data_IF_493915922893
#
_entry.id   IF_493915922893
#
_cell.length_a   1.000
_cell.length_b   1.000
_cell.length_c   1.000
_cell.angle_alpha   90.00
_cell.angle_beta   90.00
_cell.angle_gamma   90.00
#
_symmetry.space_group_name_H-M   'P 1'
#
loop_
_entity.id
_entity.type
_entity.pdbx_description
1 polymer ?
#
# COMPACT_ATOMS: atom_id res chain seq x y z
N UNK A 1 -27.99 -3.76 11.55
CA UNK A 1 -28.49 -5.23 11.48
C UNK A 1 -27.13 -6.55 11.70
N UNK A 2 -26.95 -7.58 12.44
CA UNK A 2 -25.79 -8.49 12.78
C UNK A 2 -25.94 -9.37 11.56
N UNK A 3 -24.33 -9.25 11.42
CA UNK A 3 -24.33 -11.16 10.28
C UNK A 3 -24.65 -12.16 10.72
N UNK A 4 -25.16 -12.19 11.92
CA UNK A 4 -25.85 -13.42 12.25
C UNK A 4 -27.74 -13.21 12.34
N UNK A 5 -27.93 -12.04 12.50
CA UNK A 5 -29.37 -11.62 12.31
C UNK A 5 -29.54 -11.63 10.59
N UNK A 6 -28.57 -11.03 9.54
CA UNK A 6 -28.77 -11.34 7.99
C UNK A 6 -28.67 -13.13 7.49
N UNK A 7 -27.60 -13.68 8.47
CA UNK A 7 -27.78 -15.61 7.80
C UNK A 7 -29.33 -16.17 8.48
N UNK A 8 -29.59 -15.70 9.58
CA UNK A 8 -30.86 -16.16 10.19
C UNK A 8 -32.60 -16.10 9.29
N UNK A 9 -31.99 -15.14 8.22
CA UNK A 9 -33.43 -14.48 7.41
C UNK A 9 -33.17 -15.74 6.35
N UNK A 10 -34.52 -16.00 5.77
CA UNK A 10 -34.68 -16.76 4.65
C UNK A 10 -34.50 -15.75 3.24
N UNK A 11 -33.41 -16.12 2.49
CA UNK A 11 -33.78 -15.51 1.64
C UNK A 11 -34.32 -15.37 0.46
N UNK A 12 -34.97 -15.03 -0.38
CA UNK A 12 -36.21 -14.41 -0.51
C UNK A 12 -35.64 -13.94 -1.78
N UNK A 13 -36.58 -14.23 -3.42
CA UNK A 13 -36.14 -13.47 -4.68
C UNK A 13 -37.67 -13.78 -5.52
N UNK A 14 -37.42 -12.66 -6.49
CA UNK A 14 -38.64 -13.04 -7.68
C UNK A 14 -38.34 -14.06 -8.36
N UNK A 15 -39.63 -14.85 -8.58
CA UNK A 15 -39.72 -15.83 -9.62
C UNK A 15 -40.32 -15.41 -10.89
N UNK A 16 -39.53 -14.70 -11.91
CA UNK A 16 -40.46 -13.95 -13.00
C UNK A 16 -41.46 -15.38 -13.69
N UNK A 17 -42.55 -14.93 -14.48
CA UNK A 17 -43.73 -15.78 -14.82
C UNK A 17 -44.37 -14.63 -15.75
N UNK A 18 -44.64 -15.15 -17.16
CA UNK A 18 -45.41 -14.06 -17.52
C UNK A 18 -46.75 -13.29 -17.00
N UNK A 19 -47.07 -12.34 -17.23
CA UNK A 19 -48.55 -11.84 -16.01
C UNK A 19 -48.32 -11.53 -14.57
N UNK A 20 -46.89 -11.84 -14.30
CA UNK A 20 -46.56 -11.07 -12.97
C UNK A 20 -46.47 -9.50 -13.13
N UNK A 21 -47.37 -8.50 -11.88
CA UNK A 21 -47.48 -8.20 -11.65
C UNK A 21 -46.48 -6.92 -11.24
N UNK A 22 -45.95 -6.43 -12.54
CA UNK A 22 -44.59 -5.18 -11.61
C UNK A 22 -45.14 -3.84 -11.40
N UNK A 23 -44.89 -4.18 -9.79
CA UNK A 23 -44.84 -2.78 -9.17
C UNK A 23 -43.73 -1.91 -8.54
N UNK A 24 -43.41 -0.92 -7.70
CA UNK A 24 -42.89 -0.78 -6.59
C UNK A 24 -42.40 -1.93 -5.69
N UNK A 25 -42.77 -2.64 -4.84
CA UNK A 25 -42.95 -3.63 -4.00
C UNK A 25 -41.91 -4.38 -4.81
N UNK A 26 -42.55 -5.39 -5.96
CA UNK A 26 -41.65 -6.20 -6.85
C UNK A 26 -40.52 -6.07 -7.04
N UNK A 27 -40.43 -4.76 -7.39
CA UNK A 27 -39.07 -4.30 -8.34
C UNK A 27 -38.60 -4.00 -6.97
N UNK A 28 -38.34 -3.82 -5.41
CA UNK A 28 -38.08 -3.47 -4.24
C UNK A 28 -37.81 -4.67 -3.75
N UNK A 29 -38.04 -5.66 -3.67
CA UNK A 29 -37.97 -7.34 -3.48
C UNK A 29 -36.72 -7.51 -4.44
N UNK A 30 -36.65 -7.74 -5.85
CA UNK A 30 -35.72 -7.97 -6.68
C UNK A 30 -34.69 -7.56 -6.71
N UNK A 31 -34.29 -6.29 -6.25
CA UNK A 31 -33.12 -5.68 -5.98
C UNK A 31 -32.49 -5.89 -4.38
N UNK A 32 -33.29 -6.23 -3.46
CA UNK A 32 -33.07 -6.46 -2.37
C UNK A 32 -32.59 -7.93 -2.07
N UNK A 33 -32.78 -8.85 -3.01
CA UNK A 33 -31.85 -9.79 -3.12
C UNK A 33 -30.77 -9.48 -3.32
N UNK A 34 -30.49 -8.39 -4.56
CA UNK A 34 -28.81 -8.89 -4.71
C UNK A 34 -28.12 -7.51 -3.48
N UNK A 35 -28.96 -6.82 -2.86
CA UNK A 35 -28.42 -6.12 -1.66
C UNK A 35 -28.07 -7.05 -1.03
N UNK A 36 -28.94 -7.68 -0.46
CA UNK A 36 -28.70 -8.78 0.78
C UNK A 36 -27.27 -9.70 0.58
N UNK A 37 -27.12 -10.39 -1.28
CA UNK A 37 -25.97 -11.47 -1.64
C UNK A 37 -25.07 -10.41 -1.12
N UNK A 38 -25.17 -9.38 -1.82
CA UNK A 38 -23.46 -8.58 -1.57
C UNK A 38 -23.15 -8.31 -0.42
N UNK A 39 -24.23 -7.70 0.42
CA UNK A 39 -24.30 -7.85 1.87
C UNK A 39 -23.54 -8.78 2.64
N UNK A 40 -24.04 -10.00 2.66
CA UNK A 40 -23.60 -11.33 2.81
C UNK A 40 -21.70 -11.43 2.68
N UNK A 41 -21.43 -11.30 1.12
CA UNK A 41 -20.85 -11.67 0.46
C UNK A 41 -19.57 -10.47 1.19
N UNK A 42 -19.37 -8.94 1.36
CA UNK A 42 -18.80 -8.20 2.31
C UNK A 42 -18.60 -8.40 3.13
N UNK A 43 -19.51 -9.18 4.13
CA UNK A 43 -19.23 -9.45 5.72
C UNK A 43 -18.70 -10.63 5.84
N UNK A 44 -19.48 -11.99 5.53
CA UNK A 44 -18.66 -12.95 5.42
C UNK A 44 -17.58 -13.14 4.68
N UNK A 45 -16.90 -13.05 3.98
CA UNK A 45 -15.52 -13.13 2.79
C UNK A 45 -14.51 -11.53 3.22
N UNK A 46 -15.17 -10.71 3.25
CA UNK A 46 -14.11 -9.57 3.58
C UNK A 46 -14.17 -9.01 4.57
N UNK A 47 -15.26 -8.82 5.92
CA UNK A 47 -15.35 -8.38 6.66
C UNK A 47 -15.18 -6.41 6.55
N UNK A 48 -15.93 -5.91 7.56
CA UNK A 48 -15.91 -4.68 7.78
C UNK A 48 -14.40 -3.77 8.14
N UNK A 49 -13.82 -2.92 7.23
CA UNK A 49 -12.76 -2.48 7.09
C UNK A 49 -12.31 -1.54 5.67
N UNK A 50 -11.00 -0.89 5.93
CA UNK A 50 -10.43 -0.51 5.06
C UNK A 50 -9.75 -1.45 4.03
N UNK A 51 -10.35 -1.73 2.75
CA UNK A 51 -10.22 -2.41 1.40
C UNK A 51 -8.63 -1.88 1.18
N UNK A 52 -8.89 -0.08 0.34
CA UNK A 52 -7.75 0.45 -0.11
C UNK A 52 -7.76 2.08 0.00
N UNK A 53 -6.73 2.18 0.27
CA UNK A 53 -6.78 4.08 0.82
C UNK A 53 -7.02 4.14 2.12
N UNK A 54 -8.10 5.56 1.69
CA UNK A 54 -8.88 6.01 2.84
C UNK A 54 -7.47 6.57 3.81
N UNK A 55 -6.23 6.95 3.75
CA UNK A 55 -5.33 7.24 4.46
C UNK A 55 -5.33 8.63 4.92
N UNK A 56 -5.17 8.82 6.63
CA UNK A 56 -5.47 10.22 6.90
C UNK A 56 -4.03 10.71 7.35
N UNK A 57 -3.39 11.96 6.66
CA UNK A 57 -2.38 12.42 6.75
C UNK A 57 -2.45 13.77 7.60
N UNK A 58 -1.21 14.01 8.05
CA UNK A 58 -1.39 15.23 8.59
C UNK A 58 -1.02 16.70 7.52
N UNK A 59 -1.03 17.55 7.59
CA UNK A 59 -0.58 18.69 5.63
C UNK A 59 0.70 19.04 6.62
N UNK A 60 1.67 18.90 5.24
CA UNK A 60 2.92 19.93 5.52
C UNK A 60 2.73 21.40 5.37
N UNK A 61 1.51 21.91 4.98
CA UNK A 61 1.69 23.03 4.31
C UNK A 61 0.50 24.02 5.20
N UNK A 62 -0.03 22.85 5.99
CA UNK A 62 -1.09 23.66 6.42
C UNK A 62 -1.32 23.20 8.27
N UNK A 63 -1.60 24.14 9.05
CA UNK A 63 -0.37 22.94 10.47
C UNK A 63 -1.80 23.06 11.47
N UNK A 64 -2.63 23.21 10.86
CA UNK A 64 -4.16 22.62 11.40
C UNK A 64 -5.11 21.50 10.44
N UNK A 65 -4.46 21.05 9.70
CA UNK A 65 -4.89 20.57 8.26
C UNK A 65 -4.70 18.86 8.25
N UNK A 66 -5.96 17.94 8.37
CA UNK A 66 -5.93 16.36 7.82
C UNK A 66 -6.01 16.32 6.50
N UNK A 67 -5.90 15.64 5.84
CA UNK A 67 -6.50 15.08 4.72
C UNK A 67 -6.59 13.31 4.60
N UNK A 68 -8.16 13.21 4.70
CA UNK A 68 -9.06 11.82 4.19
C UNK A 68 -7.99 11.44 2.67
N UNK A 69 -7.18 10.80 2.28
CA UNK A 69 -6.94 10.45 0.86
C UNK A 69 -8.47 9.33 0.32
N UNK A 70 -8.55 9.53 -0.98
CA UNK A 70 -9.17 8.56 -2.06
C UNK A 70 -9.23 7.13 -1.22
N UNK A 71 -10.18 6.00 -1.32
CA UNK A 71 -10.46 5.02 -1.19
C UNK A 71 -11.34 3.82 -0.79
N UNK A 72 -11.97 2.80 -0.58
CA UNK A 72 -12.79 2.19 -0.46
C UNK A 72 -12.78 1.27 0.88
N UNK A 73 -14.03 1.28 1.34
CA UNK A 73 -14.31 0.37 2.46
C UNK A 73 -15.58 -0.23 2.59
N UNK A 74 -15.43 -1.01 3.62
CA UNK A 74 -17.19 -1.91 3.97
C UNK A 74 -17.29 -1.49 5.52
N UNK A 75 -18.41 -1.42 5.57
CA UNK A 75 -18.79 -0.76 7.13
C UNK A 75 -19.49 -1.90 7.68
N UNK A 76 -19.95 -1.48 9.34
CA UNK A 76 -20.73 -2.53 10.04
C UNK A 76 -21.99 -3.22 9.13
N UNK A 77 -22.45 -2.40 7.77
CA UNK A 77 -23.69 -3.37 7.75
C UNK A 77 -23.19 -4.43 6.24
N UNK A 78 -22.00 -3.94 6.12
CA UNK A 78 -21.59 -5.14 4.82
C UNK A 78 -22.05 -3.76 3.14
N UNK A 79 -22.02 -2.83 3.54
CA UNK A 79 -22.30 -1.46 2.60
C UNK A 79 -21.06 -1.34 2.18
N UNK A 80 -20.73 -1.73 0.90
CA UNK A 80 -19.34 -0.67 -0.05
C UNK A 80 -18.95 0.82 0.13
N UNK A 81 -18.15 1.72 0.97
CA UNK A 81 -18.30 2.93 0.74
C UNK A 81 -17.28 3.70 0.01
N UNK A 82 -17.59 4.28 -0.64
CA UNK A 82 -16.26 5.13 -1.83
C UNK A 82 -16.23 6.62 -1.82
N UNK A 83 -14.84 6.50 -1.25
CA UNK A 83 -14.64 8.19 -1.19
C UNK A 83 -14.06 8.66 -2.55
N UNK A 84 -14.29 9.27 -3.33
CA UNK A 84 -13.43 9.13 -4.74
C UNK A 84 -12.65 10.30 -4.90
N UNK A 85 -12.49 11.42 -4.21
CA UNK A 85 -11.74 12.43 -3.68
C UNK A 85 -10.82 12.96 -2.37
N UNK A 86 -10.05 13.73 -2.53
CA UNK A 86 -9.37 13.52 -1.26
C UNK A 86 -10.30 14.62 -0.08
N UNK A 87 -10.74 14.68 0.78
CA UNK A 87 -11.32 15.70 1.73
C UNK A 87 -10.46 15.70 2.98
N UNK A 88 -10.18 17.31 3.06
CA UNK A 88 -9.29 17.83 4.13
C UNK A 88 -10.48 18.53 4.94
N UNK A 89 -9.71 18.25 6.74
CA UNK A 89 -10.56 18.68 7.51
C UNK A 89 -9.38 19.73 7.82
N UNK A 90 -9.90 21.14 8.76
CA UNK A 90 -9.28 21.91 9.33
C UNK A 90 -9.87 22.12 10.75
N UNK A 91 -9.07 21.32 11.95
CA UNK A 91 -9.04 20.91 13.16
C UNK A 91 -9.31 22.02 14.08
N UNK A 92 -10.22 23.14 14.20
CA UNK A 92 -10.05 23.82 15.15
C UNK A 92 -10.35 23.62 16.51
N UNK A 93 -10.89 22.25 16.89
CA UNK A 93 -11.79 22.49 18.36
C UNK A 93 -10.38 21.49 19.50
N UNK A 94 -9.99 22.16 20.63
CA UNK A 94 -9.86 21.26 21.29
C UNK A 94 -10.13 20.16 21.71
N UNK A 95 -9.73 19.06 22.52
CA UNK A 95 -10.59 17.36 22.46
C UNK A 95 -10.25 16.64 21.71
N UNK A 96 -10.91 15.49 22.24
CA UNK A 96 -10.59 14.51 21.10
C UNK A 96 -11.29 14.53 20.00
N UNK A 97 -10.98 14.08 19.08
CA UNK A 97 -11.98 14.47 17.69
C UNK A 97 -11.49 12.90 17.22
N UNK A 98 -12.61 12.41 16.20
CA UNK A 98 -12.54 11.65 15.56
C UNK A 98 -12.82 11.65 13.83
N UNK A 99 -12.04 11.02 13.17
CA UNK A 99 -12.10 11.22 11.45
C UNK A 99 -13.37 9.84 11.62
N UNK A 100 -14.03 10.09 10.93
CA UNK A 100 -15.60 8.90 10.18
C UNK A 100 -15.75 9.40 9.09
N UNK A 101 -16.22 7.29 8.80
CA UNK A 101 -16.55 7.18 7.54
C UNK A 101 -17.56 6.74 7.66
N UNK A 102 -18.85 6.92 6.57
CA UNK A 102 -20.29 6.06 6.81
C UNK A 102 -20.66 6.34 5.32
N UNK A 103 -21.52 5.09 5.34
CA UNK A 103 -22.77 5.04 4.15
C UNK A 103 -23.90 5.94 4.26
N UNK A 104 -24.07 7.07 3.24
CA UNK A 104 -25.34 7.52 3.13
C UNK A 104 -25.98 7.42 2.31
N UNK A 105 -27.18 7.06 2.01
CA UNK A 105 -27.63 6.97 0.52
C UNK A 105 -28.67 8.54 0.94
N UNK A 106 -28.55 9.09 -0.72
CA UNK A 106 -29.45 9.90 -0.83
C UNK A 106 -30.01 10.49 -1.72
N UNK A 107 -31.51 11.01 -1.98
CA UNK A 107 -32.36 10.76 -2.98
C UNK A 107 -30.92 11.75 -4.35
N UNK A 108 -31.28 11.54 -5.21
CA UNK A 108 -30.17 12.32 -6.37
C UNK A 108 -32.06 13.46 -6.52
N UNK A 109 -31.43 14.38 -6.39
CA UNK A 109 -32.33 15.72 -6.86
C UNK A 109 -32.55 16.06 -8.06
N UNK A 110 -31.86 15.78 -8.89
CA UNK A 110 -31.77 15.21 -10.39
C UNK A 110 -33.18 14.48 -10.94
N UNK A 111 -33.57 13.72 -10.28
CA UNK A 111 -34.83 12.48 -10.46
C UNK A 111 -35.93 13.28 -9.68
N UNK A 112 -36.46 13.76 -9.51
CA UNK A 112 -37.08 15.11 -9.15
C UNK A 112 -38.34 15.02 -10.10
N UNK A 113 -39.80 14.13 -9.21
CA UNK A 113 -41.19 14.09 -10.00
C UNK A 113 -42.32 14.93 -9.12
N UNK A 114 -43.37 14.77 -9.25
CA UNK A 114 -44.45 15.28 -8.84
C UNK A 114 -45.62 14.16 -8.37
N UNK A 115 -45.82 13.70 -7.49
CA UNK A 115 -46.92 12.79 -7.23
C UNK A 115 -47.66 12.70 -6.12
N UNK A 116 -48.93 12.72 -6.30
CA UNK A 116 -49.80 13.14 -5.26
C UNK A 116 -49.82 14.02 -4.52
N UNK A 117 -49.52 15.18 -5.29
CA UNK A 117 -49.51 16.64 -4.58
C UNK A 117 -47.64 16.93 -3.71
N UNK A 118 -47.06 15.88 -3.40
CA UNK A 118 -45.66 15.86 -3.23
C UNK A 118 -44.19 15.46 -4.40
N UNK A 119 -43.56 16.33 -3.79
CA UNK A 119 -42.13 15.86 -4.55
C UNK A 119 -41.22 14.47 -4.24
N UNK A 120 -40.92 13.68 -5.19
CA UNK A 120 -40.54 12.76 -5.29
C UNK A 120 -39.24 12.46 -6.18
N UNK A 121 -38.43 10.98 -5.83
CA UNK A 121 -37.42 10.81 -6.09
C UNK A 121 -36.93 9.59 -6.79
N UNK A 122 -36.75 9.41 -7.99
CA UNK A 122 -36.97 8.06 -8.52
C UNK A 122 -35.20 7.12 -8.52
N UNK A 123 -34.45 7.91 -7.87
CA UNK A 123 -32.93 7.41 -8.03
C UNK A 123 -32.36 8.08 -7.00
N UNK A 124 -31.58 7.38 -6.24
CA UNK A 124 -31.04 6.83 -4.91
C UNK A 124 -28.95 7.70 -5.71
N UNK A 125 -28.96 7.96 -4.57
CA UNK A 125 -26.85 7.62 -4.99
C UNK A 125 -26.48 7.55 -4.05
N UNK A 126 -25.53 6.31 -4.04
CA UNK A 126 -25.09 5.76 -2.93
C UNK A 126 -23.85 6.21 -2.45
N UNK A 127 -24.38 7.38 -1.43
CA UNK A 127 -23.14 8.78 -1.10
C UNK A 127 -22.61 8.25 0.15
N UNK A 128 -21.29 9.15 0.82
CA UNK A 128 -20.89 8.80 2.13
C UNK A 128 -21.12 9.82 2.55
N UNK A 129 -20.58 9.93 3.89
CA UNK A 129 -20.26 11.29 4.89
C UNK A 129 -19.09 11.10 5.86
N UNK A 130 -17.88 11.77 5.28
CA UNK A 130 -16.62 11.78 5.88
C UNK A 130 -16.72 13.29 6.74
N UNK A 131 -16.60 12.78 8.03
CA UNK A 131 -16.49 14.09 9.41
C UNK A 131 -15.62 14.20 10.41
N UNK A 132 -15.34 15.04 10.45
CA UNK A 132 -14.37 15.34 12.28
C UNK A 132 -15.49 15.50 12.75
N UNK A 133 -15.44 14.49 14.32
CA UNK A 133 -16.87 14.61 15.62
C UNK A 133 -16.27 14.73 16.64
N UNK A 134 -16.51 15.01 17.83
CA UNK A 134 -16.57 14.48 19.02
C UNK A 134 -16.68 13.25 19.28
N UNK A 135 -17.96 13.15 18.72
CA UNK A 135 -18.69 11.82 19.49
C UNK A 135 -18.03 10.57 18.52
N UNK A 136 -17.62 9.42 19.34
CA UNK A 136 -17.05 8.29 18.70
C UNK A 136 -17.61 7.61 18.05
N UNK A 137 -16.91 6.82 17.03
CA UNK A 137 -18.18 6.42 16.19
C UNK A 137 -19.07 5.00 16.60
N UNK A 138 -20.39 5.39 16.16
CA UNK A 138 -21.41 4.21 16.44
C UNK A 138 -21.87 3.34 15.68
N UNK A 139 -21.99 2.39 15.56
CA UNK A 139 -23.01 1.36 14.94
C UNK A 139 -22.33 1.13 13.58
N UNK A 140 -22.21 1.55 12.58
CA UNK A 140 -21.39 1.03 10.96
C UNK A 140 -20.86 1.51 11.18
N UNK A 141 -20.49 3.14 11.60
CA UNK A 141 -19.40 4.50 11.58
C UNK A 141 -18.11 3.00 11.43
N UNK A 142 -17.07 3.68 10.32
CA UNK A 142 -15.82 3.52 10.36
C UNK A 142 -14.92 4.82 10.75
N UNK A 143 -13.58 4.37 11.82
CA UNK A 143 -12.90 4.87 12.72
C UNK A 143 -11.97 4.92 11.09
N UNK A 144 -11.22 6.28 10.11
CA UNK A 144 -10.26 6.73 10.04
C UNK A 144 -9.19 7.14 10.49
N UNK A 145 -8.88 7.98 11.88
CA UNK A 145 -8.33 8.39 12.33
C UNK A 145 -9.11 9.32 13.79
N UNK A 146 -7.99 9.18 14.63
CA UNK A 146 -8.55 10.14 15.89
C UNK A 146 -7.03 11.04 16.21
N UNK A 147 -7.50 12.24 16.99
CA UNK A 147 -6.66 13.01 17.85
C UNK A 147 -7.26 13.66 18.95
N UNK A 148 -6.03 13.74 19.61
CA UNK A 148 -6.29 14.51 21.14
C UNK A 148 -5.94 16.13 20.48
N UNK A 149 -6.66 16.83 20.80
CA UNK A 149 -5.94 18.55 19.98
C UNK A 149 -5.60 19.08 21.81
N UNK A 150 -5.00 19.38 21.53
CA UNK A 150 -4.22 20.65 23.01
C UNK A 150 -4.79 21.89 23.04
N UNK A 151 -4.88 22.48 21.97
CA UNK A 151 -5.53 23.83 21.59
C UNK A 151 -5.64 23.83 19.89
N UNK A 152 -6.87 24.87 19.15
CA UNK A 152 -6.88 24.90 18.21
C UNK A 152 -5.72 25.55 17.46
N UNK A 153 -5.08 25.97 18.19
CA UNK A 153 -3.43 26.46 17.11
C UNK A 153 -2.58 25.38 17.93
N UNK A 154 -2.29 24.40 18.01
CA UNK A 154 -1.45 23.49 18.37
C UNK A 154 -1.54 22.73 16.26
N UNK A 155 0.21 22.36 16.40
CA UNK A 155 0.18 21.95 14.42
C UNK A 155 0.21 20.34 14.96
N UNK A 156 -1.38 20.01 13.89
CA UNK A 156 -1.18 18.59 13.90
C UNK A 156 -0.17 17.96 13.40
N UNK A 157 0.24 16.66 13.33
CA UNK A 157 1.60 15.94 12.63
C UNK A 157 0.98 14.66 12.46
N UNK A 158 1.69 14.05 11.93
CA UNK A 158 1.89 12.41 11.61
C UNK A 158 2.86 11.68 12.97
N UNK A 159 1.89 10.81 13.61
CA UNK A 159 2.51 10.09 14.80
C UNK A 159 4.28 10.02 15.01
N UNK A 160 4.95 10.45 15.57
CA UNK A 160 6.14 10.15 15.76
C UNK A 160 6.98 8.69 15.77
N UNK A 161 6.01 8.46 17.02
CA UNK A 161 5.57 6.86 17.10
C UNK A 161 4.58 6.24 16.79
N UNK A 162 3.96 5.35 16.16
CA UNK A 162 2.89 5.20 15.47
C UNK A 162 1.90 4.13 16.71
N UNK A 163 2.87 3.48 17.28
CA UNK A 163 2.56 2.74 18.40
C UNK A 163 1.90 3.73 19.84
N UNK A 164 2.41 4.60 20.14
CA UNK A 164 2.45 5.48 21.44
C UNK A 164 2.09 7.20 20.81
N UNK A 165 1.45 7.65 20.37
CA UNK A 165 0.48 8.62 19.44
C UNK A 165 0.72 9.67 20.53
N UNK A 166 1.44 11.12 20.43
CA UNK A 166 1.11 11.74 21.70
C UNK A 166 0.05 12.85 21.14
N UNK A 167 -0.20 14.33 21.89
CA UNK A 167 -0.95 14.95 21.58
C UNK A 167 -0.63 15.98 20.66
N UNK A 168 -1.75 16.04 19.51
CA UNK A 168 -1.69 16.74 18.43
C UNK A 168 -0.99 16.44 17.31
N UNK A 169 -1.04 14.95 17.95
CA UNK A 169 -0.43 13.82 16.16
C UNK A 169 -1.65 13.04 15.90
N UNK A 170 -1.66 12.46 15.08
CA UNK A 170 -2.82 11.33 14.45
C UNK A 170 -2.01 10.10 15.12
N UNK A 171 -3.64 9.33 15.67
CA UNK A 171 -3.61 7.85 16.24
C UNK A 171 -3.79 7.09 15.10
N UNK A 172 -3.64 6.50 14.36
CA UNK A 172 -4.04 5.32 13.67
C UNK A 172 -4.28 4.00 14.03
N UNK A 173 -3.97 3.91 15.07
CA UNK A 173 -4.07 2.34 15.57
C UNK A 173 -5.68 1.79 15.97
N UNK A 174 -6.58 2.55 15.85
CA UNK A 174 -7.86 1.92 15.08
C UNK A 174 -8.71 1.48 14.21
N UNK A 175 -7.86 1.89 13.17
CA UNK A 175 -7.81 1.52 11.31
C UNK A 175 -7.93 0.20 11.32
N UNK A 176 -9.65 -0.43 11.25
CA UNK A 176 -9.79 -1.61 11.15
C UNK A 176 -9.34 -1.67 9.73
N UNK A 177 -8.80 -3.25 9.31
CA UNK A 177 -8.81 -3.57 7.70
C UNK A 177 -9.45 -4.26 7.22
N UNK A 178 -9.94 -4.23 5.85
CA UNK A 178 -10.77 -5.67 5.57
C UNK A 178 -9.93 -6.60 5.10
N UNK A 179 -10.62 -8.06 4.83
CA UNK A 179 -9.48 -9.03 4.54
C UNK A 179 -10.25 -9.20 2.95
N UNK A 180 -9.47 -10.12 2.18
CA UNK A 180 -8.23 -9.89 2.13
C UNK A 180 -7.80 -8.30 1.89
N UNK A 181 -6.55 -8.13 2.12
CA UNK A 181 -6.29 -6.59 2.20
C UNK A 181 -4.77 -6.90 1.20
N UNK A 182 -4.68 -6.45 0.00
CA UNK A 182 -3.58 -5.84 -0.92
C UNK A 182 -2.25 -5.02 0.08
N UNK A 183 -1.35 -6.05 0.02
CA UNK A 183 -0.06 -5.16 1.08
C UNK A 183 0.23 -4.22 0.26
N UNK A 184 0.81 -4.69 -1.22
CA UNK A 184 1.25 -3.72 -2.30
C UNK A 184 0.88 -3.88 -3.61
N UNK A 185 0.74 -2.97 -4.37
CA UNK A 185 0.08 -3.09 -5.38
C UNK A 185 1.00 -2.40 -6.41
N UNK A 186 1.56 -2.87 -7.56
CA UNK A 186 2.29 -2.33 -8.44
C UNK A 186 3.46 -3.00 -9.42
N UNK A 187 4.36 -2.54 -9.88
CA UNK A 187 5.60 -3.30 -10.55
C UNK A 187 6.78 -3.33 -10.07
N UNK A 188 7.51 -4.57 -10.40
CA UNK A 188 8.85 -4.36 -9.74
C UNK A 188 10.13 -4.58 -11.02
N UNK A 189 10.45 -3.47 -11.26
CA UNK A 189 11.87 -3.60 -12.78
C UNK A 189 13.48 -3.77 -12.35
N UNK A 190 13.31 -3.69 -13.54
CA UNK A 190 15.25 -3.73 -13.45
C UNK A 190 16.12 -3.02 -13.77
N UNK A 191 16.84 -2.63 -12.96
CA UNK A 191 17.87 -0.88 -13.68
C UNK A 191 18.82 -2.23 -14.76
N UNK A 192 18.78 -1.53 -15.87
CA UNK A 192 19.77 -1.90 -16.89
C UNK A 192 21.15 -1.40 -16.45
N UNK A 193 22.32 -2.20 -17.01
CA UNK A 193 24.03 -1.52 -16.46
C UNK A 193 24.23 -2.24 -17.91
N UNK A 194 26.01 -1.67 -18.15
CA UNK A 194 26.59 -2.48 -18.98
C UNK A 194 28.35 -3.21 -17.76
N UNK A 195 27.82 -4.39 -18.01
CA UNK A 195 28.87 -4.57 -16.97
C UNK A 195 30.58 -4.36 -17.53
N UNK A 196 31.76 -4.33 -17.02
CA UNK A 196 32.97 -4.21 -17.73
C UNK A 196 33.80 -4.77 -18.18
N UNK A 197 33.27 -6.53 -17.98
CA UNK A 197 33.63 -7.77 -18.50
C UNK A 197 32.79 -8.31 -19.35
N UNK A 198 31.93 -8.98 -18.86
CA UNK A 198 31.06 -10.06 -20.03
C UNK A 198 29.44 -8.77 -20.02
N UNK A 199 29.51 -8.19 -21.25
CA UNK A 199 27.57 -7.48 -21.52
C UNK A 199 26.68 -8.46 -21.24
N UNK A 200 26.77 -9.75 -21.07
CA UNK A 200 25.73 -10.56 -20.56
C UNK A 200 25.12 -10.87 -19.09
N UNK A 201 26.76 -10.60 -18.35
CA UNK A 201 26.58 -10.54 -16.77
C UNK A 201 25.72 -9.85 -16.01
N UNK A 202 24.59 -9.40 -16.86
CA UNK A 202 23.69 -7.72 -16.03
C UNK A 202 23.15 -8.25 -15.33
N UNK A 203 22.56 -9.61 -15.30
CA UNK A 203 21.01 -9.98 -14.49
C UNK A 203 20.96 -11.40 -14.09
N UNK A 204 22.45 -11.34 -12.59
CA UNK A 204 22.69 -13.41 -12.42
C UNK A 204 21.02 -13.57 -11.86
N UNK A 205 20.29 -12.63 -11.48
CA UNK A 205 19.53 -12.73 -10.03
C UNK A 205 18.03 -12.84 -10.74
N UNK A 206 17.84 -12.86 -11.91
CA UNK A 206 16.21 -12.32 -12.56
C UNK A 206 15.41 -13.55 -12.78
N UNK A 207 15.94 -15.26 -12.42
CA UNK A 207 14.92 -16.02 -12.02
C UNK A 207 14.53 -15.81 -10.49
N UNK A 208 15.49 -15.51 -9.62
CA UNK A 208 15.09 -15.05 -8.04
C UNK A 208 14.29 -14.29 -8.26
N UNK A 209 14.14 -13.05 -8.63
CA UNK A 209 13.07 -11.69 -8.79
C UNK A 209 12.41 -12.36 -9.21
N UNK A 210 12.17 -13.03 -10.43
CA UNK A 210 10.43 -13.40 -10.61
C UNK A 210 9.93 -14.65 -9.59
N UNK A 211 10.70 -15.41 -8.99
CA UNK A 211 10.45 -16.41 -7.56
C UNK A 211 9.55 -15.59 -6.57
N UNK A 212 10.65 -14.56 -6.39
CA UNK A 212 10.07 -13.46 -5.43
C UNK A 212 8.89 -12.87 -5.10
N UNK A 213 8.59 -12.53 -6.91
CA UNK A 213 6.93 -11.64 -7.15
C UNK A 213 6.09 -12.80 -7.01
N UNK A 214 6.33 -14.07 -7.74
CA UNK A 214 5.18 -15.15 -7.86
C UNK A 214 5.24 -15.24 -5.92
N UNK A 215 6.35 -15.87 -4.88
CA UNK A 215 5.90 -15.78 -3.89
C UNK A 215 5.17 -14.54 -3.00
N UNK A 216 5.29 -13.26 -3.48
CA UNK A 216 4.91 -11.99 -3.01
C UNK A 216 3.05 -12.19 -3.34
N UNK A 217 2.81 -12.66 -4.48
CA UNK A 217 1.53 -12.58 -5.25
C UNK A 217 0.42 -13.56 -4.18
N UNK A 218 1.32 -14.70 -4.30
CA UNK A 218 0.41 -16.02 -3.44
C UNK A 218 -0.01 -15.43 -1.74
N UNK A 219 0.54 -14.06 -1.29
CA UNK A 219 0.64 -13.40 -0.21
C UNK A 219 0.09 -12.33 -0.03
N UNK A 220 -0.84 -11.98 -0.48
CA UNK A 220 -1.51 -10.77 -0.99
C UNK A 220 -0.86 -9.54 -1.91
N UNK A 221 -0.13 -9.84 -2.07
CA UNK A 221 0.31 -8.85 -2.98
C UNK A 221 -0.20 -8.87 -4.70
N UNK A 222 -0.38 -7.54 -5.17
CA UNK A 222 -0.51 -7.77 -6.86
C UNK A 222 0.63 -6.92 -7.49
N UNK A 223 1.53 -7.80 -7.75
CA UNK A 223 2.84 -6.95 -8.47
C UNK A 223 3.14 -7.70 -9.65
N UNK A 224 3.64 -6.88 -10.90
CA UNK A 224 3.77 -7.04 -12.18
C UNK A 224 5.45 -7.22 -12.76
N UNK A 225 6.28 -7.91 -12.79
CA UNK A 225 7.34 -7.56 -13.30
C UNK A 225 7.06 -6.78 -14.87
N UNK A 226 8.12 -6.08 -14.58
CA UNK A 226 8.30 -5.00 -15.83
C UNK A 226 9.66 -5.12 -16.47
N UNK A 227 10.61 -5.97 -16.14
CA UNK A 227 11.80 -5.60 -16.91
C UNK A 227 12.29 -4.72 -16.75
N UNK A 228 13.91 -4.38 -17.29
CA UNK A 228 14.34 -2.98 -17.45
C UNK A 228 13.49 -1.88 -18.06
N UNK A 229 13.72 -0.69 -16.78
CA UNK A 229 13.35 0.28 -17.22
C UNK A 229 14.06 1.04 -18.00
N UNK A 230 13.59 2.32 -18.77
CA UNK A 230 14.09 2.90 -19.62
C UNK A 230 14.12 4.01 -19.63
N UNK A 231 15.42 4.84 -18.24
CA UNK A 231 15.22 6.48 -17.79
C UNK A 231 15.30 7.27 -18.55
N UNK A 232 15.39 6.79 -19.51
CA UNK A 232 15.69 8.08 -20.57
C UNK A 232 14.58 8.85 -20.65
N UNK A 233 13.24 7.71 -20.60
CA UNK A 233 11.91 7.98 -21.25
C UNK A 233 10.48 7.91 -20.17
N UNK A 234 10.09 8.91 -19.77
CA UNK A 234 9.05 9.17 -18.74
C UNK A 234 7.96 7.83 -19.28
N UNK A 235 8.09 7.15 -18.46
CA UNK A 235 6.39 6.09 -18.28
C UNK A 235 5.32 6.42 -17.45
N UNK A 236 4.10 6.81 -18.30
CA UNK A 236 3.36 6.23 -17.29
C UNK A 236 3.30 6.10 -15.97
N UNK A 237 3.50 4.69 -16.14
CA UNK A 237 3.35 3.73 -14.72
C UNK A 237 4.72 3.62 -14.58
N UNK A 238 5.47 3.65 -13.16
CA UNK A 238 6.94 3.11 -13.24
C UNK A 238 6.71 1.96 -11.97
N UNK A 239 7.62 1.07 -12.08
CA UNK A 239 7.75 0.11 -10.73
C UNK A 239 7.74 0.56 -9.56
N UNK A 240 7.35 0.13 -8.58
CA UNK A 240 7.66 0.63 -6.95
C UNK A 240 9.20 0.22 -6.69
N UNK A 241 9.55 -1.06 -6.95
CA UNK A 241 10.72 -1.25 -6.88
C UNK A 241 11.89 -1.61 -8.09
N UNK A 242 12.86 -0.70 -8.57
CA UNK A 242 13.86 -0.67 -9.20
C UNK A 242 15.06 -1.72 -8.72
N UNK A 243 15.09 -3.44 -8.93
CA UNK A 243 16.35 -3.76 -8.87
C UNK A 243 17.47 -3.89 -9.64
N UNK A 244 18.57 -3.63 -8.88
CA UNK A 244 19.74 -4.45 -9.74
C UNK A 244 20.81 -5.26 -9.40
N UNK A 245 21.48 -6.15 -9.93
CA UNK A 245 22.58 -7.04 -9.19
C UNK A 245 23.97 -7.38 -10.05
N UNK A 246 24.83 -7.42 -9.50
CA UNK A 246 26.01 -7.93 -10.69
C UNK A 246 26.78 -8.95 -9.45
N UNK A 247 27.96 -9.63 -10.07
CA UNK A 247 29.26 -10.66 -10.05
C UNK A 247 30.65 -9.73 -10.06
N UNK A 248 30.28 -8.21 -11.20
CA UNK A 248 31.58 -7.43 -11.30
C UNK A 248 30.72 -6.16 -11.45
N UNK A 249 32.38 -4.99 -11.16
CA UNK A 249 32.04 -3.88 -11.57
C UNK A 249 31.15 -3.57 -13.16
N UNK A 250 30.16 -2.82 -13.12
CA UNK A 250 30.19 -1.80 -14.74
C UNK A 250 30.11 -0.72 -14.72
N UNK A 251 29.91 -0.10 -15.98
CA UNK A 251 30.20 1.13 -17.00
C UNK A 251 29.06 2.21 -15.77
N UNK A 252 29.96 3.59 -15.49
CA UNK A 252 28.96 4.52 -15.20
C UNK A 252 28.03 4.52 -16.17
N UNK A 253 26.63 5.20 -15.30
CA UNK A 253 25.28 5.37 -16.35
C UNK A 253 25.74 6.91 -17.18
N UNK A 254 25.11 7.03 -17.79
CA UNK A 254 24.76 8.34 -18.64
C UNK A 254 23.80 9.20 -17.63
N UNK A 255 24.15 10.97 -17.84
CA UNK A 255 23.79 11.66 -17.55
C UNK A 255 22.37 11.68 -17.25
N UNK A 256 21.51 11.55 -18.46
CA UNK A 256 20.74 11.67 -18.80
C UNK A 256 19.87 10.19 -18.23
N UNK A 257 20.35 9.15 -17.82
CA UNK A 257 20.04 8.20 -16.99
C UNK A 257 20.24 8.43 -15.51
N UNK A 258 21.01 8.83 -15.09
CA UNK A 258 20.93 9.57 -13.76
C UNK A 258 19.83 10.60 -13.56
N UNK A 259 19.52 11.38 -14.46
CA UNK A 259 18.60 11.76 -14.32
C UNK A 259 17.44 11.63 -14.11
N UNK A 260 17.28 10.49 -14.89
CA UNK A 260 16.33 9.65 -14.88
C UNK A 260 15.91 9.05 -13.55
N UNK A 261 16.72 8.47 -12.69
CA UNK A 261 16.66 7.93 -11.58
C UNK A 261 16.63 9.03 -10.65
N UNK A 262 17.55 10.07 -10.28
CA UNK A 262 16.48 10.67 -9.57
C UNK A 262 15.13 11.35 -9.86
N UNK A 263 14.60 11.30 -11.32
CA UNK A 263 13.44 11.55 -11.34
C UNK A 263 12.35 10.58 -10.60
N UNK A 264 13.07 9.41 -11.10
CA UNK A 264 12.38 8.28 -10.53
C UNK A 264 12.17 7.85 -8.80
N UNK A 265 13.27 8.13 -8.10
CA UNK A 265 13.27 8.37 -6.50
C UNK A 265 12.67 9.54 -6.02
N UNK A 266 12.91 10.41 -6.85
CA UNK A 266 11.75 11.65 -6.23
C UNK A 266 10.25 11.59 -6.47
N UNK A 267 10.06 10.35 -7.15
CA UNK A 267 8.46 9.96 -7.20
C UNK A 267 8.25 8.88 -6.56
N UNK A 268 8.90 8.69 -5.24
CA UNK A 268 8.90 7.64 -4.41
C UNK A 268 9.10 6.02 -4.48
N UNK A 269 10.08 5.99 -5.97
CA UNK A 269 10.90 4.73 -6.20
C UNK A 269 11.71 4.33 -5.10
N UNK A 270 12.35 2.81 -5.38
CA UNK A 270 13.12 2.45 -4.83
C UNK A 270 14.04 1.72 -5.27
N UNK A 271 14.85 2.11 -5.12
CA UNK A 271 16.25 1.24 -5.82
C UNK A 271 17.11 0.62 -4.81
N UNK A 272 16.88 -0.79 -5.30
CA UNK A 272 17.73 -2.41 -4.60
C UNK A 272 18.92 -2.48 -5.34
N UNK A 273 20.13 -2.52 -4.99
CA UNK A 273 21.16 -2.98 -5.57
C UNK A 273 21.88 -4.11 -4.84
N UNK A 274 22.22 -5.44 -5.04
CA UNK A 274 22.59 -6.45 -4.90
C UNK A 274 23.92 -6.89 -5.35
N UNK A 275 24.80 -7.11 -4.46
CA UNK A 275 26.46 -7.39 -5.07
C UNK A 275 26.14 -9.52 -5.23
N UNK A 276 26.11 -9.79 -6.46
CA UNK A 276 26.08 -11.29 -6.26
C UNK A 276 27.38 -11.84 -5.84
N UNK A 277 27.74 -12.82 -4.84
CA UNK A 277 28.44 -13.71 -4.26
C UNK A 277 29.23 -12.74 -3.36
N UNK A 278 28.79 -11.50 -2.70
CA UNK A 278 28.77 -10.10 -2.18
C UNK A 278 30.08 -10.03 -3.10
N UNK A 279 30.32 -9.29 -4.68
CA UNK A 279 31.30 -8.81 -5.17
C UNK A 279 31.40 -7.46 -4.76
N UNK A 280 33.19 -7.11 -4.45
CA UNK A 280 33.24 -5.70 -4.14
C UNK A 280 33.32 -5.00 -5.28
N UNK A 281 33.69 -5.56 -6.62
CA UNK A 281 33.49 -4.58 -7.87
C UNK A 281 32.68 -4.42 -7.88
N UNK A 282 31.53 -5.14 -7.89
CA UNK A 282 29.66 -4.25 -7.47
C UNK A 282 29.90 -3.65 -7.06
N UNK A 283 29.77 -3.69 -5.60
CA UNK A 283 29.83 -2.77 -4.72
C UNK A 283 30.38 -1.49 -4.44
N UNK A 284 31.93 -1.45 -4.86
CA UNK A 284 32.32 -0.77 -5.69
C UNK A 284 31.45 0.29 -6.86
N UNK A 285 31.48 -0.09 -7.72
CA UNK A 285 30.51 0.70 -8.84
C UNK A 285 29.17 1.24 -8.39
N UNK A 286 28.78 0.39 -7.05
CA UNK A 286 27.42 0.79 -6.89
C UNK A 286 28.14 2.24 -5.68
N UNK A 287 28.19 2.18 -5.17
CA UNK A 287 28.89 3.48 -3.79
C UNK A 287 28.89 4.49 -5.34
N UNK A 288 29.63 4.39 -6.08
CA UNK A 288 29.91 5.16 -6.85
C UNK A 288 28.99 5.62 -7.36
N UNK A 289 27.92 4.90 -8.34
CA UNK A 289 26.38 5.19 -8.19
C UNK A 289 25.28 6.17 -7.33
N UNK A 290 25.68 5.61 -6.19
CA UNK A 290 25.35 6.34 -4.95
C UNK A 290 25.95 7.92 -4.41
N UNK A 291 26.84 7.81 -4.89
CA UNK A 291 27.34 8.96 -4.59
C UNK A 291 26.81 9.96 -5.51
N UNK A 292 26.62 9.24 -6.98
CA UNK A 292 25.91 10.56 -8.33
C UNK A 292 24.67 10.50 -7.22
N UNK A 293 24.01 9.68 -6.94
CA UNK A 293 22.16 10.32 -6.65
C UNK A 293 22.34 10.99 -5.57
N UNK A 294 23.64 11.16 -4.63
CA UNK A 294 23.95 11.86 -3.41
C UNK A 294 22.96 10.99 -1.98
N UNK A 295 23.37 9.66 -2.13
CA UNK A 295 22.32 8.94 -1.16
C UNK A 295 23.38 8.58 -0.13
N UNK A 296 23.33 8.59 1.10
CA UNK A 296 23.97 8.43 1.94
C UNK A 296 23.84 7.38 3.19
N UNK A 297 24.13 5.81 2.13
CA UNK A 297 23.93 4.36 2.38
C UNK A 297 24.75 4.68 4.24
N UNK A 298 23.73 4.19 4.95
CA UNK A 298 23.79 3.92 6.49
C UNK A 298 23.44 2.45 6.96
N UNK A 299 24.15 1.49 7.60
CA UNK A 299 23.84 0.52 8.17
C UNK A 299 22.26 -0.24 8.80
N UNK A 300 21.66 -1.02 8.00
CA UNK A 300 20.15 -1.47 8.51
C UNK A 300 20.06 -2.09 10.32
N UNK A 301 20.09 -1.55 11.18
CA UNK A 301 19.84 -1.83 12.20
C UNK A 301 18.58 -2.10 12.91
N UNK A 302 18.10 -2.55 14.03
CA UNK A 302 17.53 -2.95 14.76
C UNK A 302 16.06 -1.23 14.92
N UNK A 303 14.96 -2.16 14.34
CA UNK A 303 13.87 -1.30 14.03
C UNK A 303 13.70 -0.13 13.12
N UNK A 304 14.82 -0.73 12.28
CA UNK A 304 14.37 0.44 10.88
C UNK A 304 13.51 -0.08 9.82
N UNK A 305 12.89 0.41 9.15
CA UNK A 305 11.71 0.20 8.42
C UNK A 305 11.40 -1.22 7.53
N UNK A 306 13.00 -1.12 6.55
CA UNK A 306 12.72 -2.56 6.04
C UNK A 306 12.91 -3.52 6.86
N UNK A 307 13.23 -3.76 7.96
CA UNK A 307 12.96 -4.90 9.05
C UNK A 307 11.45 -5.11 9.48
N UNK A 308 10.37 -4.22 9.18
CA UNK A 308 9.51 -4.40 9.77
C UNK A 308 8.27 -4.18 8.94
N UNK A 309 8.56 -3.59 7.33
CA UNK A 309 7.51 -3.12 6.37
C UNK A 309 6.31 -4.12 6.03
N UNK A 310 6.42 -5.85 6.26
CA UNK A 310 5.57 -6.80 6.55
C UNK A 310 5.81 -8.11 7.29
N UNK A 311 6.78 -8.50 7.07
CA UNK A 311 7.53 -9.40 8.18
C UNK A 311 8.37 -8.64 9.28
N UNK A 312 8.38 -9.26 10.81
CA UNK A 312 9.59 -8.71 11.51
C UNK A 312 10.68 -9.26 11.42
N UNK A 313 11.69 -8.62 11.59
CA UNK A 313 13.38 -9.18 11.55
C UNK A 313 13.61 -8.37 12.63
N UNK A 314 14.63 -9.04 13.45
CA UNK A 314 15.38 -8.42 14.44
C UNK A 314 16.64 -7.69 14.07
N UNK A 315 16.93 -8.14 12.84
CA UNK A 315 18.08 -7.33 11.75
C UNK A 315 18.19 -8.12 10.39
N UNK A 316 18.95 -7.84 9.25
CA UNK A 316 18.82 -8.25 7.63
C UNK A 316 19.47 -10.02 8.27
N UNK A 317 18.51 -11.09 7.55
CA UNK A 317 18.96 -12.28 7.75
C UNK A 317 20.01 -12.21 6.85
N UNK A 318 20.83 -13.29 6.79
CA UNK A 318 21.45 -13.62 5.66
C UNK A 318 20.55 -14.50 4.04
N UNK A 319 21.42 -14.30 3.06
CA UNK A 319 21.03 -14.76 1.62
C UNK A 319 21.73 -15.68 0.94
N UNK A 320 22.00 -15.58 -0.32
CA UNK A 320 22.84 -16.80 -0.79
C UNK A 320 24.40 -16.60 -0.18
N UNK A 321 24.79 -15.00 0.44
CA UNK A 321 25.81 -14.94 1.41
C UNK A 321 25.31 -15.39 3.29
N UNK A 322 26.50 -15.84 3.76
CA UNK A 322 25.98 -15.87 5.25
C UNK A 322 26.70 -14.92 5.98
N UNK A 323 27.52 -13.90 5.16
CA UNK A 323 28.18 -13.14 5.74
C UNK A 323 28.28 -11.93 4.81
N UNK A 324 27.33 -10.70 5.33
CA UNK A 324 27.15 -9.68 4.57
C UNK A 324 26.68 -8.52 5.03
N UNK A 325 26.43 -7.01 4.65
CA UNK A 325 25.81 -5.90 5.38
C UNK A 325 24.81 -5.54 4.02
N UNK A 326 23.93 -4.91 4.58
CA UNK A 326 22.66 -3.92 4.62
C UNK A 326 22.73 -2.89 4.83
N UNK A 327 22.70 -2.07 3.77
CA UNK A 327 23.11 0.08 3.81
C UNK A 327 21.95 0.49 3.21
N UNK A 328 20.72 1.33 3.69
CA UNK A 328 20.12 2.17 3.03
C UNK A 328 19.85 4.04 3.13
N UNK A 329 19.55 4.66 2.68
CA UNK A 329 19.11 5.58 2.82
C UNK A 329 17.70 6.12 2.26
N UNK A 330 17.09 5.71 3.61
CA UNK A 330 15.12 6.20 3.24
C UNK A 330 15.28 7.08 2.57
N UNK A 331 15.68 8.51 2.89
CA UNK A 331 14.96 9.41 2.04
C UNK A 331 15.09 9.44 0.83
N UNK A 332 16.47 9.21 0.11
CA UNK A 332 17.57 8.72 -1.26
C UNK A 332 16.27 7.57 -1.75
N UNK A 333 15.85 6.70 -1.13
CA UNK A 333 14.97 5.56 -1.65
C UNK A 333 16.20 4.47 -2.11
N UNK A 334 17.51 4.69 -1.80
CA UNK A 334 18.35 3.48 -2.34
C UNK A 334 18.64 2.82 -0.88
N UNK A 335 18.90 1.02 -1.45
CA UNK A 335 19.06 0.27 -0.87
C UNK A 335 20.33 -0.51 -1.14
N UNK A 336 21.22 -0.93 -0.72
CA UNK A 336 22.37 -1.84 -1.23
C UNK A 336 22.51 -3.30 0.28
N UNK A 337 22.76 -3.89 -0.61
CA UNK A 337 22.93 -5.25 0.40
C UNK A 337 24.17 -6.08 -0.36
N UNK A 338 24.84 -6.87 0.45
CA UNK A 338 26.03 -7.91 0.07
C UNK A 338 25.75 -9.33 0.44
N UNK A 339 24.79 -9.94 0.79
CA UNK A 339 24.08 -11.22 1.29
C UNK A 339 23.32 -11.51 -0.13
N UNK A 340 23.31 -10.89 -1.11
CA UNK A 340 23.03 -11.78 -2.55
C UNK A 340 21.51 -12.66 -1.91
N UNK A 341 20.44 -12.07 -1.10
CA UNK A 341 19.42 -12.20 -1.54
C UNK A 341 18.51 -12.85 -2.66
N UNK A 342 18.91 -12.10 -4.07
CA UNK A 342 18.78 -12.92 -5.20
C UNK A 342 19.02 -14.05 -5.77
N UNK A 343 20.39 -14.40 -5.02
CA UNK A 343 20.96 -15.52 -5.60
C UNK A 343 19.91 -16.43 -4.67
N UNK A 344 19.11 -16.18 -3.34
CA UNK A 344 18.57 -16.72 -2.38
C UNK A 344 17.16 -17.38 -3.01
N UNK A 345 16.88 -16.60 -3.74
CA UNK A 345 15.26 -16.20 -4.05
C UNK A 345 15.11 -17.10 -5.74
N UNK A 346 16.60 -17.97 -6.03
CA UNK A 346 16.53 -18.84 -7.01
C UNK A 346 17.31 -20.24 -6.79
N UNK A 347 17.42 -20.78 -5.08
CA UNK A 347 18.18 -21.46 -4.49
C UNK A 347 19.46 -21.96 -4.59
N UNK A 348 20.21 -20.69 -4.48
CA UNK A 348 21.46 -20.94 -5.62
C UNK A 348 22.71 -20.85 -4.03
N UNK A 349 22.59 -20.93 -3.04
CA UNK A 349 23.02 -21.13 -1.68
C UNK A 349 24.42 -21.61 -2.03
N UNK A 350 25.33 -21.87 -1.24
CA UNK A 350 26.23 -22.42 -1.26
C UNK A 350 26.57 -23.99 -0.20
N UNK A 351 25.96 -24.01 0.17
CA UNK A 351 25.35 -25.32 0.17
C UNK A 351 23.98 -25.89 0.69
N UNK A 352 23.45 -26.40 -0.73
CA UNK A 352 22.03 -26.46 -0.83
C UNK A 352 21.48 -27.47 0.20
N UNK A 353 22.34 -28.70 0.39
CA UNK A 353 22.18 -29.80 1.41
C UNK A 353 22.35 -29.43 2.48
N UNK A 354 22.55 -28.32 3.21
CA UNK A 354 22.32 -27.63 4.59
C UNK A 354 20.71 -27.80 5.01
N UNK A 355 20.66 -28.61 6.82
CA UNK A 355 19.65 -28.36 7.03
C UNK A 355 18.75 -27.55 6.95
N UNK A 356 19.02 -26.14 7.30
CA UNK A 356 18.58 -24.99 7.33
C UNK A 356 18.48 -24.66 5.84
N UNK A 357 18.94 -24.78 4.96
CA UNK A 357 19.43 -24.56 3.31
C UNK A 357 17.65 -23.51 3.35
N UNK A 358 16.46 -24.61 3.13
CA UNK A 358 15.49 -24.14 2.97
C UNK A 358 14.30 -23.17 3.92
N UNK A 359 15.26 -23.30 5.28
CA UNK A 359 14.69 -21.92 5.93
C UNK A 359 15.60 -20.47 5.66
N UNK A 360 16.94 -20.69 5.09
CA UNK A 360 17.76 -19.28 4.73
C UNK A 360 16.79 -18.92 3.86
N UNK A 361 16.25 -19.58 2.55
CA UNK A 361 15.97 -18.87 1.53
C UNK A 361 14.35 -18.54 1.83
N UNK A 362 13.99 -19.31 2.79
CA UNK A 362 12.77 -18.80 3.19
C UNK A 362 12.88 -17.16 3.91
N UNK A 363 13.93 -17.09 4.55
CA UNK A 363 14.03 -15.55 5.11
C UNK A 363 14.03 -14.66 4.13
N UNK A 364 15.25 -15.04 3.33
CA UNK A 364 15.35 -13.92 2.45
C UNK A 364 14.69 -13.81 1.58
N UNK A 365 13.45 -14.49 0.82
CA UNK A 365 11.98 -14.13 0.37
C UNK A 365 11.67 -13.41 1.46
N UNK A 366 10.96 -13.92 2.27
CA UNK A 366 10.59 -12.68 3.51
C UNK A 366 10.92 -11.51 3.61
N UNK A 367 12.22 -11.14 3.92
CA UNK A 367 12.83 -9.69 3.40
C UNK A 367 12.71 -9.71 2.36
N UNK A 368 12.72 -9.95 1.04
CA UNK A 368 12.49 -9.59 -0.32
C UNK A 368 10.83 -9.07 -0.28
N UNK A 369 9.97 -9.36 0.32
CA UNK A 369 8.79 -9.02 0.39
C UNK A 369 8.92 -8.11 1.45
N UNK A 370 9.28 -7.58 2.32
CA UNK A 370 9.60 -6.54 2.77
C UNK A 370 10.03 -5.37 2.16
N UNK A 371 11.19 -5.38 1.12
CA UNK A 371 11.59 -4.50 0.54
C UNK A 371 10.54 -4.01 -0.52
N UNK A 372 9.83 -4.61 -0.99
CA UNK A 372 9.08 -4.55 -1.61
C UNK A 372 7.81 -3.71 -1.32
N UNK A 373 6.95 -4.59 0.02
CA UNK A 373 6.08 -3.80 0.87
C UNK A 373 6.83 -1.98 1.27
N UNK A 374 7.99 -1.74 1.87
CA UNK A 374 8.69 -0.65 1.62
C UNK A 374 8.03 0.07 0.72
N UNK A 375 8.80 -0.38 -0.73
CA UNK A 375 9.14 0.34 -1.50
C UNK A 375 7.74 1.01 -2.00
N UNK A 376 6.15 -0.03 -2.12
CA UNK A 376 4.84 0.46 -2.66
C UNK A 376 4.39 1.43 -1.20
N UNK A 377 5.19 1.05 -0.24
CA UNK A 377 4.50 2.46 0.52
C UNK A 377 5.30 3.41 0.51
N UNK A 378 6.31 3.60 0.15
CA UNK A 378 7.16 4.94 0.25
C UNK A 378 6.37 5.42 -1.04
N UNK A 379 6.63 4.97 -2.14
CA UNK A 379 5.45 5.56 -3.25
C UNK A 379 3.89 5.90 -2.71
N UNK A 380 3.62 5.11 -2.17
CA UNK A 380 2.25 6.21 -1.69
C UNK A 380 2.01 7.32 -0.88
N UNK A 381 3.22 6.97 0.36
CA UNK A 381 3.30 8.39 0.76
C UNK A 381 3.98 9.84 0.09
N UNK A 382 4.44 9.42 -1.18
CA UNK A 382 4.86 10.34 -1.81
C UNK A 382 3.81 11.05 -2.41
N UNK A 383 3.09 9.91 -3.53
CA UNK A 383 1.39 10.32 -3.68
C UNK A 383 0.88 11.58 -2.95
N UNK A 384 0.76 10.91 -2.00
CA UNK A 384 -0.54 12.01 -0.64
C UNK A 384 0.24 12.40 -0.11
N UNK A 385 1.39 13.06 -0.27
CA UNK A 385 2.20 14.03 0.02
C UNK A 385 1.75 15.43 -1.30
N UNK A 386 1.62 15.02 -2.66
CA UNK A 386 1.49 15.48 -3.60
C UNK A 386 -0.19 16.20 -3.69
N UNK A 387 -1.08 15.32 -2.78
CA UNK A 387 -2.57 15.74 -2.50
C UNK A 387 -2.83 16.84 -2.10
N UNK A 388 -2.15 17.38 -1.16
CA UNK A 388 -1.75 18.66 -0.15
C UNK A 388 -0.83 19.65 -0.86
#
# INVERSE_FOLDING_TARGET
MTLQDKIGRPITGIRPFNELPIDAEIWREAHDHHHLHRQLHALAVHRPGIVWGLEVIASRTQDHTVLVAPGVAIDGEGQTVVLGEPVPFTLEERGQIYITLSFLPTADRNSAVLVGGGQQYYRVVEGRDVKATKEAPVGAELELARIYRTSPTAKVRDAANPFDPMNDELNLLTRRISFPHCYADGAVGELSYVPKTDPKAWKPNRPGLWNLLREANGRGFHLDFTGPMNLRQQADTQPVLLYVAGGEGFQPLADAEIDGLRRYLANGGVLFGEATGGSREFGAAFAELAQRLDAKLKPVETGHPLLSAHYMFAGPPPGAQDVGTLTADLDAGVVFGTFDYGGAWQGGLAQPGAPDARERIRQAQEFGINVVAFAARNRRLRELSRMM
#
